data_IF_366699239024
#
_entry.id   IF_366699239024
#
_cell.length_a   1.000
_cell.length_b   1.000
_cell.length_c   1.000
_cell.angle_alpha   90.00
_cell.angle_beta   90.00
_cell.angle_gamma   90.00
#
_symmetry.space_group_name_H-M   'P 1'
#
loop_
_entity.id
_entity.type
_entity.pdbx_description
1 polymer ?
#
# COMPACT_ATOMS: atom_id res chain seq x y z
N UNK A 1 -22.32 3.29 6.89
CA UNK A 1 -21.38 3.80 6.72
C UNK A 1 -20.07 3.21 5.95
N UNK A 2 -19.55 3.83 4.88
CA UNK A 2 -18.01 3.19 4.15
C UNK A 2 -16.78 3.40 4.86
N UNK A 3 -16.22 2.39 5.64
CA UNK A 3 -15.55 2.75 6.37
C UNK A 3 -13.64 2.79 4.95
N UNK A 4 -13.16 4.30 4.91
CA UNK A 4 -11.96 4.07 3.86
C UNK A 4 -10.60 3.87 4.96
N UNK A 5 -9.82 3.07 4.58
CA UNK A 5 -8.52 2.73 5.29
C UNK A 5 -7.35 3.12 4.56
N UNK A 6 -6.37 4.12 4.78
CA UNK A 6 -4.77 4.24 3.84
C UNK A 6 -4.29 2.67 4.46
N UNK A 7 -3.68 1.85 4.11
CA UNK A 7 -2.64 0.90 4.46
C UNK A 7 -1.70 1.25 4.07
N UNK A 8 -0.31 1.27 4.74
CA UNK A 8 0.76 2.02 4.28
C UNK A 8 1.69 0.52 4.79
N UNK A 9 2.74 0.01 4.42
CA UNK A 9 3.96 -0.65 4.42
C UNK A 9 5.33 -0.01 4.17
N UNK A 10 6.33 -0.65 5.15
CA UNK A 10 7.28 -0.12 4.72
C UNK A 10 8.01 -1.08 5.27
N UNK A 11 8.63 -1.77 4.27
CA UNK A 11 10.25 -2.89 4.26
C UNK A 11 11.69 -1.89 3.96
N UNK A 12 12.55 -2.93 3.85
CA UNK A 12 14.08 -2.86 3.46
C UNK A 12 13.94 -2.56 2.16
N UNK A 13 12.74 -3.37 1.72
CA UNK A 13 12.78 -4.18 0.17
C UNK A 13 11.80 -3.41 -0.52
N UNK A 14 10.71 -3.18 -0.23
CA UNK A 14 9.93 -2.60 -0.74
C UNK A 14 8.84 -1.47 0.24
N UNK A 15 8.26 -0.30 -0.59
CA UNK A 15 7.29 0.96 0.58
C UNK A 15 6.32 0.61 -0.59
N UNK A 16 4.73 0.79 -0.14
CA UNK A 16 3.39 0.53 -0.82
C UNK A 16 2.61 1.45 0.57
N UNK A 17 1.71 1.69 -0.63
CA UNK A 17 0.56 1.99 -0.42
C UNK A 17 -0.81 1.90 -0.58
N UNK A 18 -1.98 1.53 -0.15
CA UNK A 18 -3.27 1.00 -0.39
C UNK A 18 -4.04 1.46 0.17
N UNK A 19 -5.53 2.01 -0.67
CA UNK A 19 -6.73 2.55 -0.46
C UNK A 19 -7.75 1.26 -0.36
N UNK A 20 -8.94 1.03 0.36
CA UNK A 20 -9.12 0.34 0.53
C UNK A 20 -10.95 1.06 1.39
N UNK A 21 -12.02 0.65 0.75
CA UNK A 21 -12.86 1.39 1.40
C UNK A 21 -13.82 -0.35 1.32
N UNK A 22 -14.24 -0.51 2.90
CA UNK A 22 -14.47 -1.66 3.08
C UNK A 22 -13.18 -2.67 2.65
N UNK A 23 -14.21 -3.70 1.88
CA UNK A 23 -13.77 -4.90 1.60
C UNK A 23 -13.12 -4.99 0.14
N UNK A 24 -12.96 -3.87 -0.34
CA UNK A 24 -12.59 -3.28 -2.02
C UNK A 24 -11.35 -2.99 -1.72
N UNK A 25 -10.55 -3.29 -2.38
CA UNK A 25 -9.64 -2.30 -2.81
C UNK A 25 -10.01 -1.45 -3.97
N UNK A 26 -8.86 0.15 -4.04
CA UNK A 26 -9.60 1.19 -4.76
C UNK A 26 -8.51 1.09 -5.29
N UNK A 27 -6.79 1.21 -4.80
CA UNK A 27 -6.11 1.78 -5.29
C UNK A 27 -4.96 0.91 -4.78
N UNK A 28 -3.78 0.39 -5.02
CA UNK A 28 -2.67 0.34 -4.59
C UNK A 28 -1.10 0.34 -5.23
N UNK A 29 0.04 0.91 -4.74
CA UNK A 29 1.11 1.41 -5.61
C UNK A 29 2.43 1.03 -4.76
N UNK A 30 3.34 0.68 -5.31
CA UNK A 30 4.57 -0.50 -4.59
C UNK A 30 5.81 0.12 -5.32
N UNK A 31 6.58 0.25 -4.56
CA UNK A 31 8.00 1.42 -4.98
C UNK A 31 9.01 0.44 -4.17
N UNK A 32 9.93 0.05 -5.44
CA UNK A 32 11.06 -1.27 -4.38
C UNK A 32 11.93 -0.34 -4.74
N UNK A 33 12.90 -1.12 -3.54
CA UNK A 33 14.28 -0.16 -3.49
C UNK A 33 15.50 -0.59 -4.73
N UNK A 34 16.15 0.22 -5.42
CA UNK A 34 17.13 -0.14 -6.37
C UNK A 34 18.34 -0.43 -5.81
N UNK A 35 18.39 -0.57 -4.44
CA UNK A 35 19.80 -0.65 -3.80
C UNK A 35 20.00 -2.06 -3.46
N UNK A 36 19.05 -3.03 -3.24
CA UNK A 36 19.06 -4.49 -2.80
C UNK A 36 19.02 -5.59 -4.06
N UNK A 37 19.33 -4.96 -5.47
CA UNK A 37 19.39 -5.86 -6.69
C UNK A 37 20.66 -6.79 -6.60
#
# INVERSE_FOLDING_TARGET
MDITILGIESSCDDTSAAVLRNNVLLSNVIASQAVHM
#
